data_IF_621955679563
#
_entry.id   IF_621955679563
#
_cell.length_a   1.000
_cell.length_b   1.000
_cell.length_c   1.000
_cell.angle_alpha   90.00
_cell.angle_beta   90.00
_cell.angle_gamma   90.00
#
_symmetry.space_group_name_H-M   'P 1'
#
loop_
_entity.id
_entity.type
_entity.pdbx_description
1 polymer ?
#
# COMPACT_ATOMS: atom_id res chain seq x y z
N UNK A 1 6.66 11.81 15.14
CA UNK A 1 6.21 12.76 14.32
C UNK A 1 6.83 12.41 12.86
N UNK A 2 6.16 12.48 11.80
CA UNK A 2 6.59 12.13 10.44
C UNK A 2 6.29 13.64 10.01
N UNK A 3 7.49 13.88 9.25
CA UNK A 3 7.83 15.46 9.05
C UNK A 3 6.39 15.68 8.39
N UNK A 4 6.53 17.37 8.31
CA UNK A 4 5.62 17.59 7.56
C UNK A 4 5.81 17.54 6.57
N UNK A 5 4.92 17.37 5.02
CA UNK A 5 5.15 18.16 3.88
C UNK A 5 5.60 16.48 3.14
N UNK A 6 5.53 15.14 3.80
CA UNK A 6 5.10 13.78 3.07
C UNK A 6 4.44 13.94 3.03
N UNK A 7 4.25 13.23 1.19
CA UNK A 7 3.03 13.10 0.55
C UNK A 7 3.17 11.69 0.25
N UNK A 8 2.65 10.35 1.03
CA UNK A 8 2.81 9.31 0.44
C UNK A 8 2.11 8.89 -0.90
N UNK A 9 2.11 8.25 -1.32
CA UNK A 9 1.30 7.30 -2.56
C UNK A 9 1.02 5.89 -1.97
N UNK A 10 -0.49 5.94 -1.58
CA UNK A 10 -1.12 4.87 -1.04
C UNK A 10 -2.20 3.92 -1.82
N UNK A 11 -1.53 2.45 -2.17
CA UNK A 11 -2.35 1.73 -3.08
C UNK A 11 -3.53 1.32 -1.86
N UNK A 12 -4.58 1.01 -1.98
CA UNK A 12 -5.22 -0.43 -1.74
C UNK A 12 -6.57 -0.55 -2.65
N UNK A 13 -7.42 -1.60 -2.16
CA UNK A 13 -8.05 -1.96 -2.89
C UNK A 13 -8.18 -3.65 -2.57
N UNK A 14 -9.04 -4.38 -3.37
CA UNK A 14 -9.49 -5.67 -3.29
C UNK A 14 -8.16 -7.04 -3.48
N UNK A 15 -7.86 -8.05 -2.85
CA UNK A 15 -6.66 -9.00 -2.48
C UNK A 15 -7.42 -9.67 -4.04
N UNK A 16 -5.93 -9.16 -4.88
CA UNK A 16 -6.60 -10.18 -6.12
C UNK A 16 -6.81 -8.88 -7.60
N UNK A 17 -6.68 -7.59 -7.01
CA UNK A 17 -6.94 -6.92 -8.11
C UNK A 17 -5.62 -6.16 -9.23
N UNK A 18 -4.54 -6.97 -8.86
CA UNK A 18 -3.34 -6.40 -9.56
C UNK A 18 -2.38 -5.41 -8.79
N UNK A 19 -2.75 -5.11 -7.85
CA UNK A 19 -2.13 -3.66 -7.40
C UNK A 19 -0.61 -4.53 -7.60
N UNK A 20 0.23 -5.35 -6.78
CA UNK A 20 1.86 -5.63 -6.48
C UNK A 20 1.95 -5.49 -8.00
N UNK A 21 1.14 -5.69 -9.36
CA UNK A 21 1.68 -5.99 -10.43
C UNK A 21 2.00 -4.43 -11.18
N UNK A 22 0.90 -3.74 -11.06
CA UNK A 22 1.16 -2.13 -11.30
C UNK A 22 2.17 -1.41 -10.48
N UNK A 23 2.44 -1.92 -8.66
CA UNK A 23 3.44 -1.23 -8.12
C UNK A 23 4.93 -1.52 -8.87
N UNK A 24 4.96 -2.98 -9.04
CA UNK A 24 6.17 -3.57 -9.62
C UNK A 24 6.62 -2.75 -10.96
N UNK A 25 5.81 -2.28 -11.58
CA UNK A 25 6.04 -1.77 -13.00
C UNK A 25 6.52 -0.17 -12.82
N UNK A 26 5.86 0.00 -11.86
CA UNK A 26 5.99 1.62 -11.62
C UNK A 26 7.47 1.99 -10.78
N UNK A 27 7.30 1.14 -9.83
CA UNK A 27 8.69 0.98 -8.98
C UNK A 27 10.11 0.87 -9.95
N UNK A 28 9.57 -0.52 -10.97
CA UNK A 28 10.80 -0.51 -12.17
C UNK A 28 11.09 0.53 -13.15
N UNK A 29 9.46 1.27 -13.32
CA UNK A 29 10.08 2.66 -14.38
C UNK A 29 10.86 4.39 -14.01
N UNK A 30 10.22 4.30 -12.68
CA UNK A 30 10.67 5.09 -11.51
C UNK A 30 11.74 4.88 -10.86
N UNK A 31 12.74 3.80 -11.04
CA UNK A 31 13.45 3.92 -9.27
C UNK A 31 14.07 4.94 -8.62
N UNK A 32 14.52 5.46 -8.94
CA UNK A 32 14.76 6.93 -8.49
C UNK A 32 13.08 8.16 -7.93
N UNK A 33 12.38 7.99 -8.33
CA UNK A 33 11.29 8.81 -7.60
C UNK A 33 10.45 7.95 -6.67
N UNK A 34 10.64 6.73 -6.61
CA UNK A 34 9.46 6.03 -5.66
C UNK A 34 10.42 5.03 -4.45
N UNK A 35 9.94 4.64 -3.27
CA UNK A 35 10.64 3.49 -2.59
C UNK A 35 9.61 3.04 -1.81
N UNK A 36 9.47 1.60 -1.57
CA UNK A 36 8.19 1.01 -1.38
C UNK A 36 8.30 0.88 0.68
N UNK A 37 7.60 1.52 1.25
CA UNK A 37 7.27 1.04 2.35
C UNK A 37 7.24 -0.34 3.09
N UNK A 38 8.39 -0.74 3.42
CA UNK A 38 8.13 -1.92 4.01
C UNK A 38 7.92 -2.43 5.43
N UNK A 39 6.14 -2.85 5.17
CA UNK A 39 5.45 -2.73 6.23
C UNK A 39 5.87 -4.03 7.69
N UNK A 40 5.07 -3.81 8.76
CA UNK A 40 5.47 -5.02 10.04
C UNK A 40 4.37 -5.75 9.55
N UNK A 41 4.38 -7.11 10.13
CA UNK A 41 3.75 -8.29 10.55
C UNK A 41 4.33 -9.36 11.44
N UNK A 42 2.75 -9.77 11.92
CA UNK A 42 3.02 -10.77 13.41
C UNK A 42 2.89 -12.27 12.78
N UNK A 43 2.41 -12.10 11.11
CA UNK A 43 2.19 -13.74 10.68
C UNK A 43 3.72 -13.91 10.45
N UNK A 44 3.99 -15.59 10.23
CA UNK A 44 4.99 -16.07 9.94
C UNK A 44 5.83 -16.05 8.60
N UNK A 45 6.56 -15.98 7.87
CA UNK A 45 7.11 -16.02 6.68
C UNK A 45 6.84 -17.37 5.73
N UNK A 46 6.44 -17.13 4.76
CA UNK A 46 6.09 -17.69 3.58
C UNK A 46 7.11 -17.80 2.59
N UNK A 47 7.46 -19.23 2.11
CA UNK A 47 8.69 -19.59 1.24
C UNK A 47 8.87 -19.04 0.70
N UNK A 48 10.36 -18.08 0.79
CA UNK A 48 10.88 -17.05 -0.18
C UNK A 48 10.79 -15.64 0.29
N UNK A 49 9.58 -15.07 1.41
CA UNK A 49 9.53 -14.30 1.96
C UNK A 49 10.89 -14.03 2.84
N UNK A 50 11.68 -12.99 2.81
CA UNK A 50 12.53 -12.30 3.27
C UNK A 50 12.56 -11.19 4.77
N UNK A 51 12.76 -10.97 5.57
CA UNK A 51 12.82 -10.06 6.58
C UNK A 51 13.18 -8.87 5.57
N UNK A 52 12.64 -7.73 6.35
CA UNK A 52 13.41 -6.61 5.62
C UNK A 52 12.95 -5.67 4.74
N UNK A 53 12.46 -6.97 3.17
CA UNK A 53 11.87 -7.01 2.04
C UNK A 53 10.93 -7.46 2.01
N UNK A 54 10.17 -8.01 2.28
CA UNK A 54 8.70 -8.10 2.09
C UNK A 54 8.02 -8.07 3.48
N UNK A 55 8.27 -7.77 4.40
CA UNK A 55 7.87 -7.82 5.61
C UNK A 55 8.71 -7.45 6.67
N UNK A 56 8.41 -6.64 8.07
CA UNK A 56 9.49 -6.58 8.81
C UNK A 56 8.42 -8.12 9.89
N UNK A 57 8.92 -9.09 9.87
CA UNK A 57 8.32 -10.34 10.75
C UNK A 57 9.04 -9.92 12.24
N UNK A 58 7.87 -9.61 13.14
CA UNK A 58 7.68 -9.39 13.79
C UNK A 58 6.98 -9.77 14.54
N UNK A 59 7.10 -10.22 16.47
CA UNK A 59 6.02 -10.99 17.14
C UNK A 59 5.07 -10.16 17.49
N UNK A 60 3.73 -10.60 18.23
CA UNK A 60 2.82 -10.01 18.49
C UNK A 60 2.86 -8.71 19.66
N UNK A 61 3.64 -9.89 20.57
CA UNK A 61 4.06 -8.87 21.66
C UNK A 61 4.88 -7.54 21.22
N UNK A 62 5.88 -7.88 20.80
CA UNK A 62 6.72 -6.37 20.11
C UNK A 62 5.77 -5.34 19.43
N UNK A 63 5.00 -6.18 18.50
CA UNK A 63 4.06 -5.05 17.70
C UNK A 63 3.15 -4.87 18.55
N UNK A 64 2.58 -5.03 19.53
CA UNK A 64 1.80 -4.26 20.17
C UNK A 64 2.02 -3.19 20.95
N UNK A 65 3.48 -3.44 21.58
CA UNK A 65 4.21 -2.68 22.66
C UNK A 65 4.26 -1.28 21.46
N UNK A 66 4.93 -1.71 20.38
CA UNK A 66 5.56 -0.69 19.77
C UNK A 66 3.83 0.34 19.18
N UNK A 67 2.97 -0.31 19.11
CA UNK A 67 1.66 0.40 18.66
C UNK A 67 1.74 1.24 19.94
N UNK A 68 1.35 0.68 21.08
CA UNK A 68 1.07 1.61 22.51
C UNK A 68 2.19 2.99 22.68
N UNK A 69 3.49 2.83 22.08
CA UNK A 69 4.35 4.04 21.91
C UNK A 69 4.36 4.61 20.88
N UNK A 70 2.96 4.48 19.88
CA UNK A 70 2.71 5.38 18.81
C UNK A 70 3.51 5.34 17.80
N UNK A 71 4.39 4.56 17.29
CA UNK A 71 5.06 4.25 16.19
C UNK A 71 4.74 3.60 14.70
N UNK A 72 3.54 3.46 14.92
CA UNK A 72 2.77 3.21 13.70
C UNK A 72 2.23 4.09 13.39
N UNK A 73 1.55 4.57 12.03
CA UNK A 73 0.94 5.59 11.61
C UNK A 73 -0.72 4.64 10.89
N UNK A 74 -0.81 3.23 10.95
CA UNK A 74 -1.86 2.61 10.63
C UNK A 74 -1.20 1.57 11.27
N UNK A 75 -2.44 0.24 11.64
CA UNK A 75 -2.31 -0.82 11.82
C UNK A 75 -3.72 -1.68 11.52
N UNK A 76 -3.67 -3.02 11.25
CA UNK A 76 -4.76 -3.86 11.03
C UNK A 76 -4.61 -4.90 11.02
N UNK A 77 -5.66 -5.58 11.38
CA UNK A 77 -5.82 -7.21 11.99
C UNK A 77 -6.52 -7.49 10.92
N UNK A 78 -5.69 -8.98 10.18
CA UNK A 78 -6.23 -9.82 9.26
C UNK A 78 -5.91 -11.00 9.43
N UNK A 79 -7.11 -12.27 9.50
CA UNK A 79 -6.63 -13.38 9.79
C UNK A 79 -6.06 -13.60 10.92
N UNK A 80 -6.21 -13.14 11.82
CA UNK A 80 -5.37 -13.16 13.72
C UNK A 80 -3.75 -12.81 13.25
N UNK A 81 -3.47 -12.20 12.03
CA UNK A 81 -2.47 -11.51 12.31
C UNK A 81 -2.35 -10.10 12.24
N UNK A 82 -1.34 -9.79 12.94
CA UNK A 82 -1.38 -7.64 12.71
C UNK A 82 -0.61 -7.60 11.34
N UNK A 83 -0.83 -6.64 10.86
CA UNK A 83 -0.03 -5.50 9.77
C UNK A 83 0.36 -4.52 10.31
N UNK A 84 0.94 -3.54 9.84
CA UNK A 84 1.10 -1.93 9.90
C UNK A 84 2.29 -1.60 9.44
N UNK A 85 2.06 -0.02 9.05
CA UNK A 85 2.91 0.67 9.03
C UNK A 85 3.89 1.70 9.54
N UNK A 86 4.61 1.61 9.83
CA UNK A 86 5.70 1.83 10.96
C UNK A 86 6.14 3.84 10.61
N UNK A 87 6.16 4.78 11.25
CA UNK A 87 6.37 6.14 10.84
C UNK A 87 8.13 5.93 10.73
N UNK A 88 8.82 5.19 11.19
CA UNK A 88 9.95 5.11 10.58
C UNK A 88 10.37 4.48 9.19
N UNK A 89 9.65 3.47 8.74
CA UNK A 89 9.45 2.80 7.64
C UNK A 89 9.59 4.10 6.20
N UNK A 90 8.29 4.91 6.81
CA UNK A 90 8.16 5.84 5.70
C UNK A 90 8.86 6.97 5.45
N UNK A 91 9.82 7.20 6.88
CA UNK A 91 10.98 8.45 7.20
C UNK A 91 12.02 7.89 6.28
N UNK A 92 11.88 6.61 6.66
CA UNK A 92 13.78 6.20 5.83
C UNK A 92 13.77 6.23 4.47
N UNK A 93 12.20 6.03 3.79
CA UNK A 93 12.34 6.27 2.60
C UNK A 93 12.25 7.81 1.78
N UNK A 94 11.35 8.07 2.69
CA UNK A 94 11.58 10.23 2.58
C UNK A 94 13.02 10.34 2.62
N UNK A 95 13.97 10.33 3.44
CA UNK A 95 15.23 10.28 3.91
C UNK A 95 16.23 9.59 2.50
N UNK A 96 15.77 9.01 1.17
CA UNK A 96 16.11 8.49 0.24
C UNK A 96 15.77 9.76 -1.00
N UNK A 97 15.35 10.86 -0.47
CA UNK A 97 14.20 11.37 -1.92
C UNK A 97 13.59 11.32 -2.15
N UNK A 98 13.11 9.70 -2.08
CA UNK A 98 11.91 8.97 -2.87
C UNK A 98 10.33 9.74 -2.15
N UNK A 99 9.54 9.75 -2.82
CA UNK A 99 8.40 9.42 -2.59
C UNK A 99 7.77 7.66 -2.25
N UNK A 100 7.51 7.63 -0.58
CA UNK A 100 6.49 6.82 0.13
C UNK A 100 6.04 6.35 -0.74
N UNK A 101 5.84 4.70 -1.37
CA UNK A 101 4.63 4.08 -1.65
C UNK A 101 4.18 3.28 -0.54
N UNK A 102 2.68 2.95 -0.02
CA UNK A 102 2.22 2.16 0.42
C UNK A 102 0.99 1.30 0.29
N UNK A 103 1.14 -0.13 0.40
CA UNK A 103 0.35 -0.82 -0.46
C UNK A 103 -0.64 -1.43 1.08
N UNK A 104 -2.14 -0.74 1.87
CA UNK A 104 -2.40 -0.81 2.72
C UNK A 104 -3.78 -1.45 2.41
N UNK A 105 -4.70 -1.88 3.70
CA UNK A 105 -6.17 -2.19 3.85
C UNK A 105 -6.99 -0.87 3.39
N UNK A 106 -8.06 -1.07 3.62
CA UNK A 106 -9.23 0.60 4.16
C UNK A 106 -8.94 0.58 5.58
N UNK A 107 -8.82 -0.36 6.26
CA UNK A 107 -8.76 0.05 7.63
C UNK A 107 -7.37 1.14 7.87
N UNK A 108 -6.24 0.55 6.62
CA UNK A 108 -4.91 1.60 7.35
C UNK A 108 -5.38 2.55 6.69
N UNK A 109 -6.13 2.71 5.16
CA UNK A 109 -6.57 3.96 4.61
C UNK A 109 -7.37 4.99 5.29
N UNK A 110 -8.59 4.99 6.22
CA UNK A 110 -9.08 5.42 6.91
C UNK A 110 -8.43 6.11 8.08
N UNK A 111 -7.09 5.73 8.50
CA UNK A 111 -6.50 5.44 9.93
C UNK A 111 -5.10 6.95 8.92
N UNK A 112 -4.44 6.57 7.67
CA UNK A 112 -3.49 8.02 7.67
C UNK A 112 -4.26 8.83 7.25
N UNK A 113 -6.16 8.96 6.57
CA UNK A 113 -6.48 10.13 6.59
C UNK A 113 -6.75 10.98 7.63
N UNK A 114 -6.12 10.39 9.26
CA UNK A 114 -6.77 10.98 10.25
C UNK A 114 -4.94 11.84 10.84
N UNK A 115 -4.42 11.22 9.99
CA UNK A 115 -3.07 12.12 10.39
C UNK A 115 -2.38 13.01 9.33
N UNK A 116 -1.39 14.15 9.34
CA UNK A 116 -0.87 14.99 9.21
C UNK A 116 -0.44 14.81 7.92
N UNK A 117 -0.22 13.70 7.30
CA UNK A 117 0.35 13.10 5.83
C UNK A 117 -1.31 13.82 5.37
N UNK A 118 -0.81 13.86 3.89
CA UNK A 118 -1.57 14.43 2.58
C UNK A 118 -1.52 13.03 1.89
N UNK A 119 -1.57 12.12 2.02
CA UNK A 119 -1.97 10.96 0.73
C UNK A 119 -2.47 11.26 -0.57
N UNK A 120 -1.66 10.73 -1.04
CA UNK A 120 -2.57 10.47 -2.55
C UNK A 120 -3.17 8.86 -2.74
N UNK A 121 -4.42 9.04 -2.71
CA UNK A 121 -5.15 7.54 -2.85
C UNK A 121 -5.47 6.96 -3.87
N UNK A 122 -4.71 5.73 -4.62
CA UNK A 122 -5.19 5.16 -5.57
C UNK A 122 -5.45 3.85 -5.46
N UNK A 123 -7.02 3.69 -5.60
CA UNK A 123 -7.60 2.86 -5.46
C UNK A 123 -7.41 1.67 -6.82
N UNK A 124 -7.17 0.68 -6.95
CA UNK A 124 -7.28 -0.82 -7.60
C UNK A 124 -8.52 -1.24 -7.29
N UNK A 125 -9.25 -1.16 -8.83
CA UNK A 125 -10.67 -2.17 -9.04
C UNK A 125 -10.42 -3.21 -9.56
N UNK A 126 -10.88 -4.30 -9.66
CA UNK A 126 -10.94 -5.49 -10.63
C UNK A 126 -12.04 -5.04 -11.17
N UNK A 127 -12.18 -6.01 -12.98
CA UNK A 127 -13.56 -5.62 -13.46
C UNK A 127 -14.81 -5.76 -13.35
N UNK A 128 -14.81 -6.78 -12.14
CA UNK A 128 -15.95 -7.11 -11.45
C UNK A 128 -15.55 -8.67 -10.57
N UNK A 129 -16.01 -8.60 -9.93
CA UNK A 129 -16.29 -9.37 -8.11
C UNK A 129 -16.23 -10.94 -9.36
N UNK A 130 -16.49 -11.13 -10.46
CA UNK A 130 -16.56 -12.76 -11.11
C UNK A 130 -15.35 -13.41 -11.47
N UNK A 131 -14.55 -11.57 -11.83
CA UNK A 131 -13.55 -11.89 -12.23
C UNK A 131 -12.13 -11.46 -11.29
N UNK A 132 -12.88 -11.35 -10.08
CA UNK A 132 -11.97 -11.00 -8.90
C UNK A 132 -11.54 -12.50 -8.34
N UNK A 133 -13.20 -13.48 -8.00
CA UNK A 133 -12.98 -14.66 -7.83
C UNK A 133 -11.97 -15.91 -8.55
N UNK A 134 -12.33 -15.36 -10.33
CA UNK A 134 -11.38 -16.44 -10.94
C UNK A 134 -9.95 -16.15 -10.61
N UNK A 135 -9.52 -14.71 -10.55
CA UNK A 135 -8.13 -14.65 -10.07
C UNK A 135 -7.37 -15.18 -8.89
N UNK A 136 -8.48 -15.09 -7.65
CA UNK A 136 -8.32 -15.88 -6.11
C UNK A 136 -8.16 -17.36 -6.40
N UNK A 137 -8.94 -18.17 -7.13
CA UNK A 137 -8.85 -19.38 -7.43
C UNK A 137 -8.08 -19.95 -8.21
N UNK A 138 -7.21 -19.16 -9.18
CA UNK A 138 -6.04 -19.70 -9.77
C UNK A 138 -4.67 -19.61 -9.32
N UNK A 139 -4.74 -18.93 -7.77
CA UNK A 139 -3.65 -18.80 -7.31
C UNK A 139 -3.35 -20.12 -6.38
N UNK A 140 -4.92 -20.96 -6.30
CA UNK A 140 -4.57 -22.24 -6.19
C UNK A 140 -4.63 -22.33 -3.95
N UNK A 141 -4.43 -21.62 -3.52
CA UNK A 141 -3.95 -21.13 -2.34
C UNK A 141 -4.60 -21.41 -1.27
N UNK A 142 -6.18 -21.67 -1.24
CA UNK A 142 -7.29 -21.36 -0.43
C UNK A 142 -8.30 -22.10 -0.38
N UNK A 143 -8.90 -22.45 0.94
CA UNK A 143 -10.23 -23.34 1.28
C UNK A 143 -11.17 -22.48 0.74
N UNK A 144 -12.09 -23.07 0.55
CA UNK A 144 -13.50 -22.36 -0.04
C UNK A 144 -13.81 -21.42 1.05
N UNK A 145 -13.93 -21.65 1.90
CA UNK A 145 -14.13 -20.56 3.41
C UNK A 145 -13.54 -19.52 3.71
N UNK A 146 -12.43 -19.58 2.71
CA UNK A 146 -11.59 -18.69 3.35
C UNK A 146 -11.60 -17.35 1.89
N UNK A 147 -12.04 -18.28 0.97
CA UNK A 147 -12.37 -17.49 -0.71
C UNK A 147 -13.55 -16.92 -0.15
N UNK A 148 -14.60 -16.91 0.27
CA UNK A 148 -15.99 -16.84 0.52
C UNK A 148 -15.63 -15.46 1.30
N UNK A 149 -14.88 -15.50 2.36
CA UNK A 149 -14.58 -14.40 3.29
C UNK A 149 -13.76 -13.24 2.75
N UNK A 150 -13.31 -13.46 1.49
CA UNK A 150 -12.08 -12.50 0.86
C UNK A 150 -13.18 -12.21 -0.48
N UNK A 151 -14.23 -12.62 -0.44
CA UNK A 151 -15.18 -12.21 -1.41
C UNK A 151 -16.19 -10.78 -0.36
N UNK A 152 -16.32 -11.48 0.34
CA UNK A 152 -16.93 -10.45 1.31
C UNK A 152 -16.69 -9.34 1.63
N UNK A 153 -15.20 -9.80 2.09
CA UNK A 153 -13.99 -8.43 2.42
C UNK A 153 -13.79 -7.65 1.30
N UNK A 154 -14.04 -8.13 -0.21
CA UNK A 154 -13.52 -7.36 -1.22
C UNK A 154 -14.49 -6.36 -1.64
N UNK A 155 -16.29 -6.89 -1.46
CA UNK A 155 -17.45 -6.16 -1.30
C UNK A 155 -17.39 -4.42 -1.15
N UNK A 156 -16.89 -4.61 0.27
CA UNK A 156 -16.70 -3.47 1.34
C UNK A 156 -15.09 -2.69 0.99
N UNK A 157 -14.64 -3.06 0.42
CA UNK A 157 -13.55 -2.41 -0.17
C UNK A 157 -13.44 -1.59 -1.35
N UNK A 158 -14.38 -2.45 -2.28
CA UNK A 158 -15.13 -2.23 -3.58
C UNK A 158 -16.05 -0.78 -2.97
N UNK A 159 -16.80 -1.12 -2.08
CA UNK A 159 -17.69 0.57 -1.53
C UNK A 159 -17.23 1.37 -1.47
N UNK A 160 -16.30 0.91 -0.24
CA UNK A 160 -14.89 2.03 0.04
C UNK A 160 -14.31 2.58 -1.06
N UNK A 161 -13.86 2.38 -2.12
CA UNK A 161 -13.40 2.69 -3.01
C UNK A 161 -13.99 3.68 -3.77
N UNK A 162 -15.42 3.10 -4.19
CA UNK A 162 -16.23 4.10 -5.55
C UNK A 162 -16.68 5.10 -4.63
N UNK A 163 -16.15 5.53 -3.23
CA UNK A 163 -16.72 6.82 -2.99
C UNK A 163 -15.60 7.77 -3.27
N UNK A 164 -15.60 8.63 -4.11
CA UNK A 164 -14.56 10.01 -4.71
C UNK A 164 -14.12 10.51 -3.05
N UNK A 165 -14.29 10.29 -2.17
CA UNK A 165 -13.95 11.11 -1.14
C UNK A 165 -12.59 10.64 -0.75
N UNK A 166 -12.79 8.58 -1.17
CA UNK A 166 -11.99 7.72 -0.04
C UNK A 166 -10.60 7.44 -1.63
N UNK A 167 -10.63 8.06 -3.03
CA UNK A 167 -9.71 8.27 -3.77
C UNK A 167 -9.44 8.99 -4.74
N UNK A 168 -8.27 9.83 -5.02
CA UNK A 168 -7.94 10.68 -5.66
C UNK A 168 -7.76 10.18 -7.15
N UNK A 169 -7.54 8.88 -7.64
CA UNK A 169 -8.18 7.89 -8.47
C UNK A 169 -8.33 6.97 -8.58
N UNK A 170 -9.22 5.85 -9.17
CA UNK A 170 -9.65 4.77 -9.18
C UNK A 170 -9.42 4.18 -10.68
N UNK A 171 -8.80 3.26 -10.63
CA UNK A 171 -8.14 2.25 -11.82
C UNK A 171 -8.93 1.21 -11.82
N UNK A 172 -9.63 0.78 -12.57
CA UNK A 172 -10.01 -0.25 -13.48
C UNK A 172 -8.95 -1.12 -14.09
N UNK A 173 -8.38 -2.73 -13.21
CA UNK A 173 -7.41 -3.25 -13.76
C UNK A 173 -8.34 -3.94 -14.56
N UNK A 174 -8.82 -4.25 -15.42
CA UNK A 174 -9.01 -4.75 -16.75
C UNK A 174 -7.80 -5.64 -17.69
N UNK A 175 -7.35 -3.98 -17.84
CA UNK A 175 -6.11 -4.56 -19.12
C UNK A 175 -5.51 -4.05 -18.18
N UNK A 176 -3.79 -4.50 -18.10
CA UNK A 176 -2.99 -3.65 -17.62
C UNK A 176 -2.03 -3.17 -18.25
N UNK A 177 -1.94 -3.05 -19.60
CA UNK A 177 -1.65 -2.30 -20.04
C UNK A 177 -2.29 -0.94 -19.99
N UNK A 178 -3.56 -0.64 -20.18
CA UNK A 178 -4.39 0.68 -19.98
C UNK A 178 -4.30 1.20 -18.54
N UNK A 179 -4.55 -0.27 -17.34
CA UNK A 179 -4.42 0.11 -16.08
C UNK A 179 -3.25 1.01 -15.63
N UNK A 180 -2.21 0.69 -16.12
CA UNK A 180 -0.91 0.91 -15.95
C UNK A 180 -0.78 2.36 -16.76
N UNK A 181 -1.07 2.75 -18.04
CA UNK A 181 -1.09 4.08 -18.52
C UNK A 181 -1.59 5.23 -17.73
N UNK A 182 -3.36 4.57 -17.21
CA UNK A 182 -3.58 5.92 -15.92
C UNK A 182 -2.81 6.12 -14.87
N UNK A 183 -2.59 5.30 -14.17
CA UNK A 183 -1.83 5.15 -13.10
C UNK A 183 -0.58 5.87 -13.10
N UNK A 184 0.14 5.91 -14.05
CA UNK A 184 1.18 6.65 -14.88
C UNK A 184 1.39 8.26 -15.36
N UNK A 185 -0.12 8.14 -15.95
CA UNK A 185 -0.20 9.43 -16.18
C UNK A 185 -0.80 10.30 -14.74
N UNK A 186 -1.28 9.84 -13.86
CA UNK A 186 -1.56 10.07 -12.58
C UNK A 186 -0.71 10.62 -11.72
N UNK A 187 0.27 9.94 -11.84
CA UNK A 187 1.55 9.75 -10.55
C UNK A 187 2.79 11.09 -11.44
N UNK A 188 2.79 10.98 -12.91
CA UNK A 188 3.47 12.11 -13.54
C UNK A 188 2.93 13.49 -12.96
N UNK A 189 1.41 13.88 -13.31
CA UNK A 189 0.59 14.63 -12.71
C UNK A 189 1.28 15.36 -11.45
N UNK A 190 0.67 14.71 -10.68
CA UNK A 190 0.45 14.95 -9.16
C UNK A 190 1.51 14.35 -8.27
N UNK A 191 2.75 13.65 -8.73
CA UNK A 191 3.71 13.74 -7.70
C UNK A 191 5.20 13.89 -8.15
N UNK A 192 5.30 15.52 -7.54
CA UNK A 192 6.42 16.58 -7.29
C UNK A 192 7.65 15.40 -7.11
N UNK A 193 8.77 15.84 -7.97
CA UNK A 193 10.04 15.17 -7.60
C UNK A 193 10.68 15.92 -6.11
N UNK A 194 10.63 15.00 -5.46
CA UNK A 194 11.37 15.28 -4.24
C UNK A 194 12.69 15.60 -4.50
N UNK A 195 13.16 16.37 -5.01
CA UNK A 195 14.82 16.66 -5.58
C UNK A 195 15.04 17.53 -3.56
N UNK A 196 16.03 16.58 -3.00
CA UNK A 196 16.60 17.63 -1.62
C UNK A 196 17.00 19.05 -2.47
N UNK A 197 16.79 19.49 -1.80
CA UNK A 197 17.24 21.13 -1.96
C UNK A 197 18.65 21.17 -1.68
N UNK A 198 19.12 21.31 -2.79
CA UNK A 198 20.91 21.30 -2.64
C UNK A 198 21.17 22.80 -1.89
N UNK A 199 21.69 22.22 -0.56
CA UNK A 199 21.86 22.74 0.10
C UNK A 199 23.48 24.19 0.11
N UNK A 200 23.15 25.37 -0.52
CA UNK A 200 24.42 26.44 -1.19
C UNK A 200 25.55 26.51 -0.78
N UNK A 201 25.75 26.03 0.26
CA UNK A 201 26.62 26.22 1.38
C UNK A 201 27.95 25.15 1.20
N UNK A 202 28.40 24.40 0.17
CA UNK A 202 29.20 23.35 -0.23
C UNK A 202 29.89 23.96 -1.56
N UNK A 203 30.17 25.08 -1.94
CA UNK A 203 31.21 25.84 -2.61
C UNK A 203 32.35 26.32 -2.14
#
# INVERSE_FOLDING_TARGET
>A
MVQKGIRPLVFYGPSGSGKSTLLKRLLKEFPDKFGFSVSHTTRNPRPGEKDGVHYHFTSKDEMIAAVEKGEFIETTTFSGNMYGTSKRAIEDVHRTGKTCILDIDIEGVKQIKTTDLEPLLVFVMPPSIEELEKRLRARNTEQEDALKKRLEVAHKEIEFGQDPRNCHIMIVNDNLIKAYAELREFVVKNVKDNKPERNPSQE
#
